data_IF_690881700865
#
_entry.id   IF_690881700865
#
_cell.length_a   1.000
_cell.length_b   1.000
_cell.length_c   1.000
_cell.angle_alpha   90.00
_cell.angle_beta   90.00
_cell.angle_gamma   90.00
#
_symmetry.space_group_name_H-M   'P 1'
#
loop_
_entity.id
_entity.type
_entity.pdbx_description
1 polymer ?
#
# COMPACT_ATOMS: atom_id res chain seq x y z
N UNK A 1 -14.09 17.95 17.90
CA UNK A 1 -12.85 18.03 16.80
C UNK A 1 -13.03 17.44 15.22
N UNK A 2 -12.87 18.70 14.52
CA UNK A 2 -13.77 17.80 12.76
C UNK A 2 -13.33 16.73 12.59
N UNK A 3 -14.01 15.93 12.03
CA UNK A 3 -13.50 14.65 11.29
C UNK A 3 -12.38 14.50 10.17
N UNK A 4 -12.28 15.72 9.49
CA UNK A 4 -11.17 16.20 8.78
C UNK A 4 -9.52 16.61 9.47
N UNK A 5 -9.53 17.10 10.31
CA UNK A 5 -8.33 17.38 11.61
C UNK A 5 -7.79 16.06 11.93
N UNK A 6 -8.19 15.05 11.91
CA UNK A 6 -8.22 13.83 12.27
C UNK A 6 -7.38 13.17 11.39
N UNK A 7 -7.31 13.12 10.03
CA UNK A 7 -6.56 12.57 8.77
C UNK A 7 -5.48 13.61 8.52
N UNK A 8 -4.96 15.01 8.68
CA UNK A 8 -3.98 15.50 8.97
C UNK A 8 -2.30 15.16 9.56
N UNK A 9 -1.91 14.58 8.82
CA UNK A 9 -0.52 14.25 9.64
C UNK A 9 -0.22 15.44 10.07
N UNK A 10 -0.41 16.89 10.10
CA UNK A 10 0.48 17.43 11.30
C UNK A 10 -0.64 17.91 12.54
N UNK A 11 -1.67 17.22 12.09
CA UNK A 11 -2.72 16.89 13.71
C UNK A 11 -1.54 15.75 14.52
N UNK A 12 -0.88 16.84 15.50
CA UNK A 12 -0.21 15.79 16.78
C UNK A 12 -0.78 14.88 17.63
N UNK A 13 -0.91 14.15 17.60
CA UNK A 13 -1.28 13.22 18.88
C UNK A 13 0.06 12.97 20.21
N UNK A 14 1.14 12.67 19.93
CA UNK A 14 1.94 12.73 20.78
C UNK A 14 3.48 12.61 20.26
N UNK A 15 3.74 13.24 20.91
CA UNK A 15 5.44 13.60 21.16
C UNK A 15 6.25 12.38 21.58
N UNK A 16 6.86 11.25 21.21
CA UNK A 16 7.77 10.81 21.48
C UNK A 16 9.19 10.91 21.78
N UNK A 17 9.61 10.83 22.70
CA UNK A 17 10.94 11.64 22.86
C UNK A 17 12.38 10.48 22.50
N UNK A 18 12.17 9.83 21.11
CA UNK A 18 13.44 8.95 20.28
C UNK A 18 13.90 9.72 19.74
N UNK A 19 15.30 9.47 19.76
CA UNK A 19 15.95 10.59 18.57
C UNK A 19 16.25 12.47 18.95
N UNK A 20 15.32 12.90 17.88
CA UNK A 20 15.26 14.43 18.27
C UNK A 20 13.54 15.14 18.38
N UNK A 21 12.85 14.06 18.56
CA UNK A 21 11.42 13.97 19.04
C UNK A 21 10.53 13.67 17.81
N UNK A 22 9.73 12.32 18.00
CA UNK A 22 8.76 12.26 16.92
C UNK A 22 7.07 12.63 17.03
N UNK A 23 7.19 13.67 16.27
CA UNK A 23 5.85 13.67 16.43
C UNK A 23 4.85 13.17 15.61
N UNK A 24 3.99 11.84 16.17
CA UNK A 24 3.04 10.99 15.91
C UNK A 24 1.82 11.75 15.91
N UNK A 25 1.41 11.60 14.78
CA UNK A 25 0.05 11.94 14.12
C UNK A 25 -1.31 11.19 14.81
N UNK A 26 -2.20 11.58 14.79
CA UNK A 26 -3.61 10.96 14.87
C UNK A 26 -3.95 10.29 13.97
N UNK A 27 -3.81 10.40 12.48
CA UNK A 27 -3.91 9.58 11.60
C UNK A 27 -2.89 8.24 11.36
N UNK A 28 -1.48 8.57 11.63
CA UNK A 28 -0.60 7.45 11.75
C UNK A 28 -0.69 6.23 12.87
N UNK A 29 -1.47 7.10 14.28
CA UNK A 29 -1.43 6.01 15.38
C UNK A 29 -3.02 5.02 15.13
N UNK A 30 -3.99 5.75 14.42
CA UNK A 30 -5.12 4.92 14.53
C UNK A 30 -4.26 3.70 12.91
N UNK A 31 -3.91 4.23 12.20
CA UNK A 31 -3.25 3.33 11.11
C UNK A 31 -2.86 2.35 11.45
N UNK A 32 -1.46 2.51 12.50
CA UNK A 32 -1.05 1.60 12.61
C UNK A 32 -1.53 0.52 13.67
N UNK A 33 -2.63 1.42 14.35
CA UNK A 33 -3.52 0.12 15.20
C UNK A 33 -4.12 -0.45 14.49
N UNK A 34 -4.76 -0.02 13.09
CA UNK A 34 -5.58 -1.28 12.48
C UNK A 34 -4.88 -2.01 11.75
N UNK A 35 -3.08 -1.51 11.30
CA UNK A 35 -2.14 -2.41 10.87
C UNK A 35 -1.96 -3.52 11.71
N UNK A 36 -1.67 -3.35 13.22
CA UNK A 36 -1.11 -4.27 14.12
C UNK A 36 -2.72 -5.62 14.23
N UNK A 37 -4.03 -5.05 13.94
CA UNK A 37 -5.33 -5.83 14.49
C UNK A 37 -5.20 -6.46 13.23
N UNK A 38 -5.15 -6.10 11.83
CA UNK A 38 -5.30 -7.12 10.91
C UNK A 38 -4.13 -8.17 10.63
N UNK A 39 -3.02 -7.78 11.01
CA UNK A 39 -2.17 -8.87 11.27
C UNK A 39 -2.58 -9.54 13.03
N UNK A 40 -3.14 -9.46 13.68
CA UNK A 40 -2.92 -10.22 15.00
C UNK A 40 -4.12 -11.01 14.34
N UNK A 41 -5.32 -10.74 13.56
CA UNK A 41 -6.67 -11.28 12.99
C UNK A 41 -6.10 -12.14 12.24
N UNK A 42 -5.07 -12.12 10.94
CA UNK A 42 -4.36 -12.82 10.20
C UNK A 42 -3.92 -14.03 10.53
N UNK A 43 -3.31 -13.74 11.69
CA UNK A 43 -2.55 -15.22 12.37
C UNK A 43 -3.35 -16.11 12.96
N UNK A 44 -4.59 -15.33 13.28
CA UNK A 44 -5.77 -15.99 13.96
C UNK A 44 -6.68 -16.78 12.85
N UNK A 45 -6.69 -16.78 11.43
CA UNK A 45 -7.36 -17.36 10.37
C UNK A 45 -8.61 -16.39 10.52
N UNK A 46 -8.77 -15.65 11.19
CA UNK A 46 -10.12 -14.59 10.97
C UNK A 46 -10.76 -13.68 10.09
N UNK A 47 -11.39 -13.95 9.03
CA UNK A 47 -11.62 -12.45 7.95
C UNK A 47 -11.88 -11.46 8.29
N UNK A 48 -12.14 -10.93 9.42
CA UNK A 48 -12.03 -9.77 9.93
C UNK A 48 -10.99 -9.29 9.74
N UNK A 49 -9.60 -9.39 9.74
CA UNK A 49 -8.47 -8.87 9.46
C UNK A 49 -8.50 -7.92 8.03
N UNK A 50 -9.30 -8.58 6.77
CA UNK A 50 -9.68 -7.88 5.56
C UNK A 50 -10.03 -6.20 6.08
N UNK A 51 -11.19 -6.80 6.79
CA UNK A 51 -11.71 -5.00 7.06
C UNK A 51 -10.63 -3.97 7.93
N UNK A 52 -9.64 -4.21 8.96
CA UNK A 52 -8.78 -3.87 9.44
C UNK A 52 -7.62 -3.38 8.42
N UNK A 53 -7.86 -4.72 7.19
CA UNK A 53 -6.40 -4.26 6.52
C UNK A 53 -7.47 -2.64 5.67
N UNK A 54 -8.29 -3.04 5.08
CA UNK A 54 -8.65 -2.22 4.31
C UNK A 54 -8.71 -0.33 5.05
N UNK A 55 -9.05 -0.19 6.39
CA UNK A 55 -9.27 0.57 7.47
C UNK A 55 -7.39 1.23 7.06
N UNK A 56 -6.33 -0.13 7.46
CA UNK A 56 -5.11 0.71 7.83
C UNK A 56 -4.63 1.07 5.95
N UNK A 57 -5.38 0.55 5.13
CA UNK A 57 -4.45 0.64 3.62
C UNK A 57 -5.11 2.17 3.12
N UNK A 58 -6.24 2.25 3.27
CA UNK A 58 -6.58 3.78 3.33
C UNK A 58 -6.35 5.05 4.33
N UNK A 59 -6.41 4.55 5.22
CA UNK A 59 -5.05 5.92 6.22
C UNK A 59 -3.91 6.15 6.09
N UNK A 60 -3.08 4.91 5.44
CA UNK A 60 -1.12 4.71 4.93
C UNK A 60 -1.74 5.49 3.54
N UNK A 61 -2.78 5.28 2.68
CA UNK A 61 -3.17 6.22 1.33
C UNK A 61 -2.72 7.27 1.72
N UNK A 62 -3.91 7.56 2.42
CA UNK A 62 -4.00 9.21 2.93
C UNK A 62 -2.86 9.69 3.54
N UNK A 63 -2.32 9.38 3.92
CA UNK A 63 -0.69 10.11 4.67
C UNK A 63 -0.04 9.97 3.56
N UNK A 64 0.45 8.98 2.72
CA UNK A 64 1.75 9.01 1.20
C UNK A 64 0.94 9.84 0.17
N UNK A 65 0.07 9.97 0.18
CA UNK A 65 -0.70 11.36 -0.43
C UNK A 65 -0.29 12.67 -0.15
N UNK A 66 -0.43 12.36 1.31
CA UNK A 66 -0.01 14.03 1.53
C UNK A 66 1.50 14.57 2.05
N UNK A 67 2.34 13.74 2.17
CA UNK A 67 3.69 13.28 1.94
C UNK A 67 4.20 13.23 0.49
N UNK A 68 3.55 13.30 -0.63
CA UNK A 68 3.51 12.71 -1.47
C UNK A 68 4.92 11.45 -2.09
N UNK A 69 4.36 10.73 -1.25
CA UNK A 69 5.32 9.19 -1.46
C UNK A 69 4.53 8.49 -2.36
N UNK A 70 4.20 8.84 -3.77
CA UNK A 70 3.48 8.25 -4.97
C UNK A 70 3.68 6.50 -5.12
N UNK A 71 5.18 6.06 -5.01
CA UNK A 71 5.26 4.72 -4.98
C UNK A 71 4.53 3.78 -3.64
N UNK A 72 4.76 4.46 -2.55
CA UNK A 72 3.89 3.99 -1.43
C UNK A 72 2.48 3.81 -1.38
N UNK A 73 1.78 5.05 -1.77
CA UNK A 73 0.76 5.40 -2.30
C UNK A 73 -0.03 4.13 -3.58
N UNK A 74 0.73 3.90 -3.71
CA UNK A 74 0.59 3.11 -5.33
C UNK A 74 0.58 1.71 -5.10
N UNK A 75 1.40 1.42 -3.98
CA UNK A 75 1.25 -0.10 -3.58
C UNK A 75 0.35 -0.18 -2.34
N UNK A 76 -0.17 0.87 -2.12
CA UNK A 76 -1.27 1.19 -1.00
C UNK A 76 -2.70 0.38 -1.89
N UNK A 77 -2.80 1.16 -3.16
CA UNK A 77 -3.79 1.03 -4.00
C UNK A 77 -3.53 -0.52 -4.30
N UNK A 78 -3.11 -0.79 -4.45
CA UNK A 78 -2.57 -2.76 -4.33
C UNK A 78 -3.50 -3.37 -3.78
N UNK A 79 -3.07 -2.77 -2.50
CA UNK A 79 -2.85 -4.06 -1.45
C UNK A 79 -4.55 -3.93 -0.75
N UNK A 80 -5.41 -2.54 -1.15
CA UNK A 80 -6.66 -1.92 -1.21
C UNK A 80 -6.99 -3.31 -1.66
N UNK A 81 -7.26 -3.20 -3.25
CA UNK A 81 -7.86 -4.16 -4.16
C UNK A 81 -7.58 -5.99 -3.74
N UNK A 82 -6.17 -6.19 -3.10
CA UNK A 82 -5.81 -7.20 -2.84
C UNK A 82 -6.46 -8.26 -1.56
N UNK A 83 -7.08 -6.66 -0.47
CA UNK A 83 -8.02 -7.22 0.50
C UNK A 83 -9.02 -7.40 0.08
N UNK A 84 -9.84 -6.99 -0.51
CA UNK A 84 -11.26 -6.77 -1.82
C UNK A 84 -10.88 -8.23 -1.78
N UNK A 85 -10.74 -8.46 -2.62
CA UNK A 85 -10.25 -9.80 -3.49
C UNK A 85 -9.93 -10.82 -2.58
N UNK A 86 -9.18 -10.99 -1.18
CA UNK A 86 -8.50 -11.78 -0.18
C UNK A 86 -10.08 -11.79 0.37
N UNK A 87 -10.92 -10.82 0.93
CA UNK A 87 -12.28 -11.48 1.80
C UNK A 87 -13.33 -11.44 0.99
N UNK A 88 -13.47 -11.49 -0.48
CA UNK A 88 -14.26 -11.91 -0.97
C UNK A 88 -13.84 -13.47 -1.29
N UNK A 89 -11.85 -14.29 -1.55
CA UNK A 89 -12.40 -15.55 -1.50
C UNK A 89 -11.92 -16.18 -0.67
N UNK A 90 -11.81 -15.55 0.85
CA UNK A 90 -11.87 -16.37 2.39
C UNK A 90 -13.14 -15.83 2.86
N UNK A 91 -14.32 -15.31 2.24
CA UNK A 91 -15.74 -15.69 2.66
C UNK A 91 -16.38 -16.81 1.65
N UNK A 92 -15.56 -17.07 0.73
CA UNK A 92 -16.74 -18.12 -0.22
C UNK A 92 -15.87 -19.73 0.35
N UNK A 93 -16.85 -20.25 0.78
CA UNK A 93 -16.59 -21.66 0.31
C UNK A 93 -15.88 -22.08 -1.22
N UNK A 94 -15.10 -23.49 -1.24
CA UNK A 94 -15.11 -24.00 -3.16
C UNK A 94 -16.07 -24.73 -3.21
N UNK A 95 -16.11 -24.64 -4.92
CA UNK A 95 -17.49 -25.80 -4.92
C UNK A 95 -17.79 -26.86 -4.16
N UNK A 96 -17.17 -27.59 -3.64
CA UNK A 96 -16.42 -28.92 -2.77
C UNK A 96 -17.13 -28.57 -1.53
N UNK A 97 -17.29 -27.15 -0.67
CA UNK A 97 -17.77 -27.05 0.74
C UNK A 97 -16.81 -26.41 1.13
N UNK A 98 -15.47 -26.85 1.04
CA UNK A 98 -14.25 -26.32 1.89
C UNK A 98 -14.00 -24.46 1.86
N UNK A 99 -13.94 -24.61 3.25
CA UNK A 99 -13.01 -23.23 3.05
C UNK A 99 -11.25 -22.91 3.06
N UNK A 100 -11.36 -22.07 2.80
CA UNK A 100 -9.56 -21.99 2.28
C UNK A 100 -8.93 -22.13 3.38
N UNK A 101 -8.19 -23.03 3.41
CA UNK A 101 -6.93 -23.17 4.59
C UNK A 101 -5.98 -22.74 3.96
N UNK A 102 -4.84 -22.75 5.15
CA UNK A 102 -3.51 -22.13 5.04
C UNK A 102 -2.75 -23.21 4.85
N UNK A 103 -1.75 -23.22 3.86
CA UNK A 103 -1.10 -24.56 3.21
C UNK A 103 0.22 -24.03 2.86
N UNK A 104 1.33 -25.31 3.11
CA UNK A 104 2.54 -24.84 2.79
C UNK A 104 2.80 -24.82 1.15
N UNK A 105 3.43 -24.50 0.38
CA UNK A 105 3.81 -23.86 -0.66
C UNK A 105 5.19 -24.91 -0.81
N UNK A 106 4.92 -25.77 -2.34
CA UNK A 106 6.18 -26.74 -2.58
C UNK A 106 7.14 -26.30 -2.90
N UNK A 107 8.29 -27.08 -2.69
CA UNK A 107 9.48 -26.43 -2.42
C UNK A 107 9.81 -26.29 -4.11
N UNK A 108 9.26 -26.49 -5.48
CA UNK A 108 9.60 -26.45 -6.75
C UNK A 108 9.10 -24.86 -7.23
N UNK A 109 7.76 -25.06 -6.56
CA UNK A 109 7.06 -23.56 -6.35
C UNK A 109 7.57 -22.54 -5.88
N UNK A 110 8.00 -22.49 -4.51
CA UNK A 110 8.82 -21.95 -3.58
C UNK A 110 9.99 -21.14 -4.58
N UNK A 111 10.91 -21.70 -5.00
CA UNK A 111 12.17 -21.40 -5.76
C UNK A 111 11.53 -21.06 -7.19
N UNK A 112 10.47 -21.51 -7.61
CA UNK A 112 9.89 -20.71 -9.34
C UNK A 112 9.49 -19.46 -8.48
N UNK A 113 8.69 -18.80 -7.23
CA UNK A 113 8.24 -17.73 -7.48
C UNK A 113 10.04 -16.90 -6.47
N UNK A 114 10.46 -17.23 -5.83
CA UNK A 114 11.31 -16.33 -5.07
C UNK A 114 12.33 -15.89 -6.66
N UNK A 115 12.33 -16.89 -7.38
CA UNK A 115 13.24 -16.61 -9.08
C UNK A 115 12.54 -15.35 -9.69
N UNK A 116 11.19 -16.03 -9.95
CA UNK A 116 10.61 -14.36 -10.43
C UNK A 116 10.34 -13.11 -9.33
N UNK A 117 10.85 -13.17 -8.32
CA UNK A 117 10.58 -11.84 -7.08
C UNK A 117 11.90 -11.38 -7.69
N UNK A 118 12.81 -12.24 -7.52
CA UNK A 118 14.86 -11.63 -7.73
C UNK A 118 15.14 -11.09 -9.01
N UNK A 119 14.02 -11.59 -10.37
CA UNK A 119 13.95 -11.00 -11.70
C UNK A 119 13.29 -9.63 -11.80
N UNK A 120 11.68 -9.84 -11.23
CA UNK A 120 10.70 -8.50 -11.26
C UNK A 120 11.84 -7.22 -10.24
N UNK A 121 12.64 -7.64 -9.19
CA UNK A 121 13.54 -6.55 -8.81
C UNK A 121 14.06 -6.49 -9.80
N UNK A 122 15.03 -6.90 -9.99
CA UNK A 122 16.36 -6.35 -11.38
C UNK A 122 16.35 -6.06 -11.97
N UNK A 123 15.17 -6.38 -12.35
CA UNK A 123 14.41 -5.34 -13.58
C UNK A 123 13.38 -4.37 -13.43
N UNK A 124 12.94 -4.03 -12.23
CA UNK A 124 12.78 -2.55 -11.52
C UNK A 124 13.43 -2.02 -11.46
N UNK A 125 14.85 -2.16 -10.45
CA UNK A 125 16.36 -1.39 -10.56
C UNK A 125 16.89 -1.11 -11.70
N UNK A 126 16.97 -1.83 -12.63
CA UNK A 126 17.23 -1.25 -14.37
C UNK A 126 16.05 -0.18 -15.02
N UNK A 127 14.53 -0.40 -14.65
CA UNK A 127 14.01 0.49 -15.53
C UNK A 127 13.16 0.88 -14.38
N UNK A 128 13.68 1.37 -13.63
CA UNK A 128 12.45 2.63 -12.44
C UNK A 128 12.78 3.22 -13.17
N UNK A 129 12.92 4.43 -13.85
CA UNK A 129 12.99 5.88 -14.52
C UNK A 129 11.90 5.60 -15.96
N UNK A 130 11.87 4.57 -16.52
CA UNK A 130 11.25 4.41 -17.45
C UNK A 130 9.61 3.77 -17.04
N UNK A 131 9.45 2.77 -15.90
CA UNK A 131 8.91 2.83 -15.64
C UNK A 131 7.86 3.78 -14.90
N UNK A 132 7.95 4.28 -13.80
CA UNK A 132 7.72 5.23 -13.24
C UNK A 132 6.80 6.56 -14.21
N UNK A 133 7.85 6.84 -15.27
CA UNK A 133 7.91 7.73 -16.20
C UNK A 133 6.49 7.19 -16.98
N UNK A 134 6.37 6.20 -17.38
CA UNK A 134 4.96 5.79 -17.99
C UNK A 134 4.01 5.80 -17.00
N UNK A 135 3.63 5.44 -15.69
CA UNK A 135 2.89 5.34 -14.92
C UNK A 135 2.23 6.82 -14.60
N UNK A 136 3.51 7.99 -14.83
CA UNK A 136 3.32 9.47 -14.48
C UNK A 136 2.37 9.84 -16.19
N UNK A 137 2.79 9.33 -16.41
CA UNK A 137 2.28 9.46 -17.96
C UNK A 137 0.76 9.16 -18.49
N UNK A 138 0.51 8.14 -17.69
CA UNK A 138 -0.85 7.14 -17.67
C UNK A 138 -2.18 8.14 -16.80
N UNK A 139 -1.26 8.69 -15.74
CA UNK A 139 -2.00 9.18 -14.81
C UNK A 139 -2.55 10.50 -15.17
N UNK A 140 -1.57 11.16 -15.98
CA UNK A 140 -1.82 13.24 -16.60
C UNK A 140 -2.87 12.99 -17.55
N UNK A 141 -2.36 12.04 -18.34
CA UNK A 141 -3.57 11.62 -19.25
C UNK A 141 -4.91 10.99 -18.82
N UNK A 142 -4.84 10.12 -18.01
CA UNK A 142 -6.17 10.35 -17.43
C UNK A 142 -7.17 11.28 -17.13
N UNK A 143 -6.14 11.71 -15.92
CA UNK A 143 -6.82 13.07 -15.63
C UNK A 143 -7.23 14.55 -16.77
N UNK A 144 -6.35 14.11 -17.75
CA UNK A 144 -6.13 14.97 -18.69
C UNK A 144 -7.77 14.62 -19.14
N UNK A 145 -8.02 13.38 -20.02
CA UNK A 145 -9.68 12.91 -20.05
C UNK A 145 -10.45 13.27 -19.32
N UNK A 146 -11.09 13.67 -18.28
CA UNK A 146 -11.43 14.15 -17.70
C UNK A 146 -11.74 15.99 -17.31
N UNK A 147 -10.45 16.50 -18.50
CA UNK A 147 -10.51 18.03 -17.95
C UNK A 147 -9.57 18.60 -17.22
N UNK A 148 -8.41 18.15 -16.70
CA UNK A 148 -7.57 18.25 -15.37
C UNK A 148 -6.87 19.27 -15.81
N UNK A 149 -6.45 19.48 -17.24
CA UNK A 149 -5.06 20.37 -18.08
C UNK A 149 -3.80 20.36 -17.18
N UNK A 150 -3.27 19.08 -17.12
CA UNK A 150 -2.07 19.16 -16.34
C UNK A 150 -1.44 19.00 -17.25
N UNK A 151 -0.01 19.41 -16.57
CA UNK A 151 1.20 19.46 -17.64
C UNK A 151 1.58 18.14 -18.29
N UNK A 152 2.40 17.74 -19.24
CA UNK A 152 3.23 16.25 -19.39
C UNK A 152 4.27 16.11 -18.31
N UNK A 153 4.19 15.26 -17.40
CA UNK A 153 5.55 14.66 -16.68
C UNK A 153 6.84 15.08 -17.14
N UNK A 154 7.71 15.61 -16.67
CA UNK A 154 9.24 15.80 -17.39
C UNK A 154 10.18 14.74 -16.42
N UNK A 155 11.16 13.99 -16.90
CA UNK A 155 12.22 13.10 -16.01
C UNK A 155 13.44 14.04 -15.58
N UNK A 156 13.30 14.41 -14.77
CA UNK A 156 14.27 15.09 -13.66
C UNK A 156 15.04 14.04 -13.69
N UNK A 157 16.55 14.79 -13.31
CA UNK A 157 17.58 14.03 -13.42
C UNK A 157 17.47 13.63 -11.49
N UNK A 158 18.23 12.30 -11.24
CA UNK A 158 18.42 11.41 -10.44
C UNK A 158 18.78 12.22 -9.56
N UNK A 159 18.39 12.72 -7.95
CA UNK A 159 18.35 13.33 -6.78
C UNK A 159 19.74 13.33 -5.94
N UNK A 160 20.26 12.15 -6.62
CA UNK A 160 21.86 11.86 -6.66
C UNK A 160 22.91 12.26 -7.98
N UNK A 161 24.00 12.72 -8.14
CA UNK A 161 24.84 12.05 -8.60
C UNK A 161 25.79 11.89 -7.37
N UNK A 162 26.60 10.43 -7.63
CA UNK A 162 27.62 9.74 -7.40
C UNK A 162 28.14 9.41 -8.87
#
# INVERSE_FOLDING_TARGET
>A
MDLFNLLDINNTLVEIPIGGGYAMSWIEAFGTVFGLLCIWFASQEKTINYLFGLLNVTLFAVIFFQIQLYGLLLLQLFFFCANLYGWYAWTRPNEQGETLAVRWLSRNKLVATAAACAISIALLTLYIDPFFFALANIAVDGLNVFGAGLAEPVLEPDAFPF
#
